data_IF_378143638872
#
_entry.id   IF_378143638872
#
_cell.length_a   1.000
_cell.length_b   1.000
_cell.length_c   1.000
_cell.angle_alpha   90.00
_cell.angle_beta   90.00
_cell.angle_gamma   90.00
#
_symmetry.space_group_name_H-M   'P 1'
#
loop_
_entity.id
_entity.type
_entity.pdbx_description
1 polymer ?
#
# COMPACT_ATOMS: atom_id res chain seq x y z
N UNK A 1 -40.24 19.32 7.08
CA UNK A 1 -39.33 19.47 7.45
C UNK A 1 -38.48 18.39 8.53
N UNK A 2 -38.73 17.49 9.26
CA UNK A 2 -38.25 16.33 9.65
C UNK A 2 -37.90 15.13 9.33
N UNK A 3 -38.75 14.81 7.99
CA UNK A 3 -38.50 13.87 7.39
C UNK A 3 -36.94 14.49 6.42
N UNK A 4 -36.65 15.40 6.14
CA UNK A 4 -35.41 16.16 5.06
C UNK A 4 -34.27 16.21 6.39
N UNK A 5 -34.31 16.56 7.14
CA UNK A 5 -33.25 16.75 8.56
C UNK A 5 -33.55 14.85 8.55
N UNK A 6 -33.66 14.00 8.95
CA UNK A 6 -33.69 12.53 8.86
C UNK A 6 -33.11 11.96 7.33
N UNK A 7 -33.01 12.16 6.27
CA UNK A 7 -32.54 11.93 5.67
C UNK A 7 -31.07 12.42 4.98
N UNK A 8 -30.90 13.82 5.85
CA UNK A 8 -30.00 14.52 5.96
C UNK A 8 -28.45 13.61 6.84
N UNK A 9 -29.38 13.14 8.06
CA UNK A 9 -28.46 12.70 8.97
C UNK A 9 -27.99 11.27 8.41
N UNK A 10 -29.12 10.65 7.79
CA UNK A 10 -28.89 8.77 7.45
C UNK A 10 -27.51 9.48 6.10
N UNK A 11 -27.83 10.45 5.44
CA UNK A 11 -27.17 10.48 4.80
C UNK A 11 -25.24 10.90 4.79
N UNK A 12 -25.16 11.46 5.81
CA UNK A 12 -23.76 11.52 6.87
C UNK A 12 -23.46 10.79 7.30
N UNK A 13 -24.80 9.74 8.06
CA UNK A 13 -23.85 8.53 8.35
C UNK A 13 -23.61 7.40 7.31
N UNK A 14 -24.15 7.76 6.36
CA UNK A 14 -23.31 6.09 5.15
C UNK A 14 -22.17 7.26 4.62
N UNK A 15 -21.66 8.30 4.59
CA UNK A 15 -20.68 8.61 3.63
C UNK A 15 -19.36 8.95 4.80
N UNK A 16 -19.51 9.40 6.37
CA UNK A 16 -18.89 8.60 7.38
C UNK A 16 -18.51 7.44 7.42
N UNK A 17 -19.46 6.63 7.55
CA UNK A 17 -19.62 5.32 7.49
C UNK A 17 -18.67 4.28 6.36
N UNK A 18 -19.04 4.72 4.90
CA UNK A 18 -17.92 4.51 4.18
C UNK A 18 -16.46 5.08 4.24
N UNK A 19 -16.13 6.35 4.41
CA UNK A 19 -14.98 6.52 4.50
C UNK A 19 -13.99 6.20 5.63
N UNK A 20 -14.80 5.88 6.91
CA UNK A 20 -14.02 4.88 7.53
C UNK A 20 -13.53 3.91 7.43
N UNK A 21 -14.35 2.70 6.70
CA UNK A 21 -14.26 1.76 5.95
C UNK A 21 -13.31 1.49 5.12
N UNK A 22 -13.15 2.31 4.33
CA UNK A 22 -12.20 2.60 3.20
C UNK A 22 -10.83 2.62 3.57
N UNK A 23 -10.71 3.60 4.72
CA UNK A 23 -9.39 3.80 5.33
C UNK A 23 -9.05 2.64 5.86
N UNK A 24 -9.67 1.99 6.93
CA UNK A 24 -9.67 0.86 7.97
C UNK A 24 -8.98 -0.32 6.56
N UNK A 25 -9.85 -0.79 5.35
CA UNK A 25 -9.54 -1.42 4.26
C UNK A 25 -8.06 -1.25 3.63
N UNK A 26 -8.17 0.33 3.20
CA UNK A 26 -6.25 -0.19 2.39
C UNK A 26 -5.64 0.43 3.60
N UNK A 27 -5.21 0.72 5.18
CA UNK A 27 -4.50 0.50 6.11
C UNK A 27 -3.99 -0.68 6.20
N UNK A 28 -5.14 -1.89 6.66
CA UNK A 28 -5.09 -3.40 6.50
C UNK A 28 -4.23 -3.45 5.30
N UNK A 29 -4.49 -3.40 4.25
CA UNK A 29 -3.97 -3.71 2.99
C UNK A 29 -2.47 -3.65 2.68
N UNK A 30 -2.15 -2.34 2.86
CA UNK A 30 -0.67 -1.71 2.96
C UNK A 30 0.16 -2.27 4.34
N UNK A 31 -0.68 -2.90 5.55
CA UNK A 31 0.57 -3.02 6.67
C UNK A 31 0.82 -4.67 6.30
N UNK A 32 -0.30 -5.53 5.56
CA UNK A 32 -0.38 -6.82 5.21
C UNK A 32 0.83 -6.87 4.32
N UNK A 33 0.85 -5.93 2.75
CA UNK A 33 2.13 -6.12 1.98
C UNK A 33 2.79 -5.75 2.37
N UNK A 34 3.48 -4.78 3.53
CA UNK A 34 4.64 -3.90 4.39
C UNK A 34 5.14 -5.49 5.31
N UNK A 35 4.28 -6.80 6.07
CA UNK A 35 4.65 -7.73 6.29
C UNK A 35 5.13 -9.03 5.07
N UNK A 36 4.37 -8.61 3.82
CA UNK A 36 5.43 -9.58 2.84
C UNK A 36 6.28 -8.94 2.54
N UNK A 37 6.76 -7.80 2.27
CA UNK A 37 7.98 -7.22 2.05
C UNK A 37 9.20 -7.31 3.15
N UNK A 38 9.24 -7.17 4.19
CA UNK A 38 9.63 -8.16 5.21
C UNK A 38 10.13 -9.30 4.84
N UNK A 39 9.05 -10.35 5.00
CA UNK A 39 9.47 -11.10 4.50
C UNK A 39 10.80 -11.69 3.37
N UNK A 40 10.35 -11.11 2.09
CA UNK A 40 10.84 -10.58 0.68
C UNK A 40 12.46 -10.12 1.41
N UNK A 41 12.57 -9.26 2.33
CA UNK A 41 14.08 -8.46 2.47
C UNK A 41 14.55 -9.99 3.46
N UNK A 42 13.92 -10.75 4.20
CA UNK A 42 14.78 -11.80 4.81
C UNK A 42 15.31 -12.84 3.86
N UNK A 43 14.58 -13.38 3.00
CA UNK A 43 14.89 -14.10 2.44
C UNK A 43 15.62 -13.55 0.86
N UNK A 44 15.68 -12.12 0.48
CA UNK A 44 16.93 -11.30 -0.25
C UNK A 44 18.27 -11.35 0.59
N UNK A 45 18.50 -11.35 1.67
CA UNK A 45 19.14 -11.41 2.79
C UNK A 45 19.85 -12.81 2.73
N UNK A 46 19.14 -13.87 2.67
CA UNK A 46 19.40 -15.51 2.61
C UNK A 46 19.42 -15.70 1.28
N UNK A 47 19.69 -14.70 0.23
CA UNK A 47 20.01 -15.05 -1.09
C UNK A 47 18.83 -16.65 -1.73
N UNK A 48 17.29 -16.44 -1.16
CA UNK A 48 16.50 -17.21 -1.45
C UNK A 48 15.36 -17.39 -2.48
N UNK A 49 15.03 -15.86 -2.28
CA UNK A 49 14.18 -15.25 -2.57
C UNK A 49 14.25 -15.62 -4.07
N UNK A 50 13.05 -16.09 -4.53
CA UNK A 50 12.74 -16.80 -5.84
C UNK A 50 11.89 -15.70 -7.12
N UNK A 51 12.30 -15.30 -8.09
CA UNK A 51 11.20 -14.59 -9.34
C UNK A 51 9.67 -14.99 -8.75
N UNK A 52 9.56 -16.15 -8.77
CA UNK A 52 7.75 -16.75 -8.64
C UNK A 52 7.30 -16.23 -7.38
N UNK A 53 8.05 -16.29 -6.03
CA UNK A 53 7.63 -15.55 -4.74
C UNK A 53 7.59 -14.21 -5.47
N UNK A 54 8.12 -13.73 -5.91
CA UNK A 54 8.23 -11.94 -5.98
C UNK A 54 6.91 -11.87 -6.84
N UNK A 55 7.29 -12.65 -7.99
CA UNK A 55 5.68 -12.21 -8.70
C UNK A 55 4.20 -12.22 -7.57
N UNK A 56 3.99 -13.11 -6.78
CA UNK A 56 3.11 -13.40 -6.38
C UNK A 56 3.14 -12.26 -5.03
N UNK A 57 4.02 -11.59 -4.60
CA UNK A 57 4.18 -10.19 -3.81
C UNK A 57 3.58 -9.02 -4.43
N UNK A 58 4.48 -9.22 -5.80
CA UNK A 58 3.85 -8.11 -6.77
C UNK A 58 2.49 -8.39 -6.70
N UNK A 59 1.57 -9.16 -7.58
CA UNK A 59 0.32 -9.64 -7.64
C UNK A 59 -0.83 -8.99 -6.42
N UNK A 60 -0.37 -9.22 -5.25
CA UNK A 60 -0.86 -8.58 -3.99
C UNK A 60 -0.58 -6.98 -3.83
N UNK A 61 0.45 -6.43 -4.58
CA UNK A 61 0.53 -4.70 -4.50
C UNK A 61 -0.56 -4.52 -5.98
N UNK A 62 -0.20 -5.22 -7.10
CA UNK A 62 -1.33 -5.11 -8.06
C UNK A 62 -2.67 -5.18 -7.26
N UNK A 63 -3.11 -6.08 -7.01
CA UNK A 63 -4.98 -5.46 -6.24
C UNK A 63 -5.02 -4.34 -5.36
N UNK A 64 -3.86 -4.02 -4.81
CA UNK A 64 -4.04 -2.82 -3.66
C UNK A 64 -4.44 -1.45 -4.54
N UNK A 65 -2.92 -1.41 -5.47
CA UNK A 65 -2.78 -0.11 -6.42
C UNK A 65 -4.21 0.05 -6.70
N UNK A 66 -4.84 -0.63 -7.16
CA UNK A 66 -6.09 -0.43 -8.12
C UNK A 66 -7.23 0.19 -6.80
N UNK A 67 -7.17 0.24 -5.52
CA UNK A 67 -7.72 1.05 -4.56
C UNK A 67 -6.86 2.02 -4.50
N UNK A 68 -5.74 1.99 -4.44
CA UNK A 68 -4.36 2.84 -3.83
C UNK A 68 -4.70 4.40 -4.73
N UNK A 69 -4.94 4.05 -5.93
CA UNK A 69 -4.80 5.13 -7.73
C UNK A 69 -6.60 5.97 -7.20
N UNK A 70 -7.21 5.36 -6.48
CA UNK A 70 -8.39 6.24 -6.30
C UNK A 70 -8.40 7.45 -5.38
N UNK A 71 -7.71 7.06 -4.53
CA UNK A 71 -7.96 7.45 -3.21
C UNK A 71 -6.40 8.83 -2.38
N UNK A 72 -5.63 7.79 -3.09
CA UNK A 72 -4.11 8.15 -2.73
C UNK A 72 -3.04 9.42 -4.00
N UNK A 73 -2.50 9.97 -3.55
CA UNK A 73 -1.44 10.79 -4.06
C UNK A 73 -0.98 10.03 -5.47
N UNK A 74 -1.31 10.44 -6.22
CA UNK A 74 -0.70 9.45 -7.50
C UNK A 74 0.97 9.30 -7.84
N UNK A 75 1.48 10.06 -7.21
CA UNK A 75 3.36 10.55 -7.25
C UNK A 75 3.39 8.94 -6.66
N UNK A 76 3.54 8.67 -5.52
CA UNK A 76 3.72 7.77 -4.22
C UNK A 76 3.63 6.36 -4.56
N UNK A 77 2.17 6.32 -5.07
CA UNK A 77 1.57 4.89 -5.69
C UNK A 77 2.62 4.70 -6.85
N UNK A 78 2.50 5.70 -7.75
CA UNK A 78 3.49 5.47 -9.20
C UNK A 78 4.79 4.75 -8.60
N UNK A 79 5.93 5.69 -8.07
CA UNK A 79 7.16 5.47 -7.41
C UNK A 79 7.27 3.87 -6.70
N UNK A 80 6.18 3.70 -5.86
CA UNK A 80 5.76 2.09 -5.69
C UNK A 80 5.95 0.88 -6.62
N UNK A 81 5.10 1.20 -7.75
CA UNK A 81 4.82 0.59 -8.70
C UNK A 81 5.96 0.81 -9.04
N UNK A 82 6.95 1.44 -9.66
CA UNK A 82 8.00 1.79 -10.44
C UNK A 82 9.21 0.57 -10.07
N UNK A 83 9.18 0.81 -8.52
CA UNK A 83 10.03 0.06 -7.76
C UNK A 83 9.73 -1.54 -7.78
N UNK A 84 8.36 -2.24 -7.39
CA UNK A 84 8.04 -3.29 -7.96
C UNK A 84 8.44 -3.57 -9.03
N UNK A 85 8.37 -2.95 -10.28
CA UNK A 85 8.91 -3.36 -11.73
C UNK A 85 10.06 -3.29 -11.62
N UNK A 86 11.05 -2.90 -11.23
CA UNK A 86 12.44 -2.82 -11.39
C UNK A 86 12.72 -4.13 -10.44
N UNK A 87 12.71 -4.24 -8.98
CA UNK A 87 12.63 -5.36 -7.94
C UNK A 87 12.48 -6.59 -8.93
N UNK A 88 11.69 -7.03 -9.46
CA UNK A 88 10.98 -8.14 -10.37
C UNK A 88 12.33 -8.19 -11.04
N UNK A 89 12.85 -7.36 -12.31
CA UNK A 89 13.86 -7.78 -13.02
C UNK A 89 14.79 -8.06 -11.96
N UNK A 90 15.33 -7.40 -10.81
CA UNK A 90 16.85 -7.70 -9.74
C UNK A 90 16.55 -9.18 -9.49
N UNK A 91 15.05 -9.42 -9.25
CA UNK A 91 14.83 -10.99 -8.63
C UNK A 91 14.77 -11.90 -9.32
N UNK A 92 14.55 -11.43 -10.93
CA UNK A 92 14.92 -12.96 -11.90
C UNK A 92 16.26 -12.75 -12.30
N UNK A 93 17.03 -11.20 -12.12
CA UNK A 93 18.52 -12.27 -12.64
C UNK A 93 19.66 -12.33 -11.21
N UNK A 94 18.88 -12.85 -10.34
CA UNK A 94 19.42 -13.03 -8.85
C UNK A 94 20.26 -11.90 -8.45
N UNK A 95 20.56 -11.09 -8.62
CA UNK A 95 20.66 -9.64 -8.13
C UNK A 95 20.37 -9.01 -6.48
N UNK A 96 20.49 -9.81 -5.34
CA UNK A 96 20.22 -9.64 -4.30
C UNK A 96 20.80 -7.84 -4.33
N UNK A 97 21.74 -7.52 -4.15
CA UNK A 97 21.96 -6.17 -3.81
C UNK A 97 21.25 -5.32 -4.22
N UNK A 98 20.84 -5.18 -5.47
CA UNK A 98 20.11 -4.03 -6.33
C UNK A 98 18.47 -4.54 -5.19
N UNK A 99 18.49 -5.73 -5.71
CA UNK A 99 17.08 -6.32 -4.75
C UNK A 99 16.68 -5.49 -3.31
N UNK A 100 17.31 -5.54 -2.33
CA UNK A 100 17.22 -5.33 -1.09
C UNK A 100 17.02 -4.06 -1.40
N UNK A 101 17.81 -2.66 -2.21
CA UNK A 101 18.32 -1.82 -2.07
C UNK A 101 16.73 -1.44 -2.40
N UNK A 102 15.63 -1.79 -3.64
CA UNK A 102 14.37 -1.79 -3.71
C UNK A 102 13.58 -1.88 -2.77
N UNK A 103 13.51 -3.01 -2.03
CA UNK A 103 12.72 -3.55 -1.27
C UNK A 103 12.78 -2.58 -0.06
N UNK A 104 14.10 -1.89 0.46
CA UNK A 104 13.71 -1.40 1.49
C UNK A 104 13.05 -0.22 1.00
N UNK A 105 13.11 1.11 -0.32
CA UNK A 105 12.45 1.69 -0.20
C UNK A 105 11.32 1.66 -0.79
N UNK A 106 10.54 0.20 -0.69
CA UNK A 106 9.20 -0.18 -1.09
C UNK A 106 8.46 -0.46 0.34
N UNK A 107 9.73 -0.87 1.28
CA UNK A 107 9.23 -0.48 2.89
C UNK A 107 9.07 0.50 3.29
N UNK A 108 9.98 1.00 2.82
CA UNK A 108 9.65 2.55 3.39
C UNK A 108 7.84 3.21 3.03
N UNK A 109 7.80 3.23 1.40
CA UNK A 109 6.34 4.07 1.06
C UNK A 109 5.45 2.43 1.64
N UNK A 110 5.37 1.63 1.85
CA UNK A 110 4.14 0.78 2.45
C UNK A 110 3.73 1.54 3.91
N UNK A 111 5.11 1.77 4.42
CA UNK A 111 5.12 2.22 5.53
C UNK A 111 4.28 3.71 6.12
N UNK A 112 5.18 4.45 5.23
CA UNK A 112 4.71 6.17 4.88
C UNK A 112 2.92 6.43 4.28
N UNK A 113 3.02 6.07 3.18
CA UNK A 113 1.99 6.26 2.28
C UNK A 113 0.36 5.82 2.97
N UNK A 114 0.15 4.97 3.74
CA UNK A 114 -0.99 4.79 4.27
C UNK A 114 -1.02 5.97 5.91
N UNK A 115 0.00 6.70 6.22
CA UNK A 115 -0.43 7.29 7.25
C UNK A 115 -0.54 8.84 6.39
N UNK A 116 -0.75 9.27 5.12
CA UNK A 116 -1.43 10.28 4.47
C UNK A 116 -2.14 9.64 4.68
N UNK A 117 -3.04 8.65 4.97
CA UNK A 117 -4.58 8.90 4.54
C UNK A 117 -5.49 9.11 5.46
N UNK A 118 -4.66 8.92 6.60
CA UNK A 118 -5.34 9.27 8.12
C UNK A 118 -5.09 10.66 8.63
N UNK A 119 -6.05 11.59 8.54
CA UNK A 119 -6.33 12.72 9.15
C UNK A 119 -5.53 12.79 10.62
N UNK A 120 -4.35 12.96 10.38
CA UNK A 120 -3.31 13.43 11.86
C UNK A 120 -3.62 14.65 12.18
N UNK A 121 -3.36 15.48 13.45
CA UNK A 121 -2.88 16.90 13.46
C UNK A 121 -1.42 16.81 12.70
N UNK A 122 -1.01 15.90 13.42
CA UNK A 122 0.34 15.93 13.13
C UNK A 122 0.66 16.69 11.35
N UNK A 123 -0.48 15.95 10.77
CA UNK A 123 -0.20 16.50 9.60
C UNK A 123 -1.51 17.85 9.07
N UNK A 124 -2.10 18.57 9.81
CA UNK A 124 -2.77 19.32 9.55
C UNK A 124 -2.16 21.02 10.46
N UNK A 125 -1.70 20.57 11.45
CA UNK A 125 -0.69 21.70 12.43
C UNK A 125 0.23 22.08 11.72
#
# INVERSE_FOLDING_TARGET
>A
MTKSIVCGIVALALVLGCGIVEVVVLSDGYGNLHQQCLGAMEKAEAHTLTEKEFVVFRKNWEKLREASELLLPHSDVYELNLRFAEAQMYARQQNFQQLSAHLSVIEELLRYVPHLMVPSPVHIL
#
